data_IF_096676791020
#
_entry.id   IF_096676791020
#
_cell.length_a   1.000
_cell.length_b   1.000
_cell.length_c   1.000
_cell.angle_alpha   90.00
_cell.angle_beta   90.00
_cell.angle_gamma   90.00
#
_symmetry.space_group_name_H-M   'P 1'
#
loop_
_entity.id
_entity.type
_entity.pdbx_description
1 polymer ?
#
# COMPACT_ATOMS: atom_id res chain seq x y z
N UNK A 1 3.84 -6.70 -12.34
CA UNK A 1 3.74 -6.33 -14.02
C UNK A 1 4.75 -5.37 -14.49
N UNK A 2 5.34 -5.41 -15.68
CA UNK A 2 6.12 -4.89 -16.13
C UNK A 2 5.86 -4.75 -17.30
N UNK A 3 6.67 -3.51 -18.42
CA UNK A 3 6.02 -3.38 -19.89
C UNK A 3 4.87 -3.70 -20.25
N UNK A 4 3.23 -3.33 -19.66
CA UNK A 4 2.25 -3.51 -19.59
C UNK A 4 2.08 -5.41 -19.64
N UNK A 5 2.56 -6.20 -18.94
CA UNK A 5 2.51 -7.26 -19.22
C UNK A 5 2.94 -8.41 -17.55
N UNK A 6 2.40 -8.93 -17.34
CA UNK A 6 2.09 -9.63 -16.50
C UNK A 6 2.76 -10.76 -16.16
N UNK A 7 3.89 -10.14 -15.40
CA UNK A 7 5.59 -11.52 -15.22
C UNK A 7 5.46 -12.30 -14.32
N UNK A 8 4.70 -12.05 -13.35
CA UNK A 8 4.67 -12.63 -12.08
C UNK A 8 3.24 -12.87 -11.18
N UNK A 9 2.59 -13.71 -11.04
CA UNK A 9 1.63 -13.80 -10.25
C UNK A 9 1.99 -14.81 -9.02
N UNK A 10 0.63 -14.44 -7.70
CA UNK A 10 1.00 -15.07 -6.45
C UNK A 10 2.31 -15.29 -5.83
N UNK A 11 3.40 -13.95 -5.97
CA UNK A 11 4.79 -14.02 -5.66
C UNK A 11 5.07 -13.76 -4.28
N UNK A 12 5.80 -14.49 -3.39
CA UNK A 12 6.29 -14.00 -2.19
C UNK A 12 6.58 -13.03 -2.14
N UNK A 13 7.25 -12.92 -1.01
CA UNK A 13 7.94 -11.88 0.08
C UNK A 13 9.55 -11.66 -1.04
N UNK A 14 10.43 -12.61 -0.90
CA UNK A 14 11.74 -13.37 -1.34
C UNK A 14 11.34 -13.01 -3.04
N UNK A 15 10.79 -13.37 -3.87
CA UNK A 15 10.26 -13.00 -5.20
C UNK A 15 9.76 -11.25 -5.55
N UNK A 16 9.38 -11.10 -4.85
CA UNK A 16 9.44 -9.06 -4.77
C UNK A 16 10.51 -8.27 -4.74
N UNK A 17 11.33 -9.14 -3.68
CA UNK A 17 12.26 -8.79 -3.20
C UNK A 17 13.44 -8.61 -4.34
N UNK A 18 13.64 -9.33 -4.70
CA UNK A 18 14.52 -10.14 -6.07
C UNK A 18 14.39 -9.07 -7.37
N UNK A 19 12.61 -8.75 -7.50
CA UNK A 19 12.25 -7.73 -8.42
C UNK A 19 12.63 -6.72 -7.96
N UNK A 20 12.56 -6.50 -6.99
CA UNK A 20 12.88 -4.88 -6.96
C UNK A 20 14.77 -4.75 -6.40
N UNK A 21 15.36 -5.82 -7.11
CA UNK A 21 16.68 -5.60 -7.33
C UNK A 21 17.03 -5.44 -8.30
N UNK A 22 16.45 -6.49 -9.18
CA UNK A 22 16.46 -5.85 -11.24
C UNK A 22 15.86 -5.07 -11.54
N UNK A 23 15.03 -4.16 -11.12
CA UNK A 23 14.05 -3.32 -11.26
C UNK A 23 14.41 -1.65 -10.60
N UNK A 24 14.84 -1.16 -10.97
CA UNK A 24 15.18 0.02 -10.39
C UNK A 24 13.71 1.38 -9.87
N UNK A 25 12.90 1.14 -10.51
CA UNK A 25 11.21 1.61 -10.44
C UNK A 25 9.91 0.70 -10.12
N UNK A 26 9.38 0.74 -8.76
CA UNK A 26 8.38 -0.17 -8.81
C UNK A 26 7.63 1.08 -7.75
N UNK A 27 6.22 0.02 -7.93
CA UNK A 27 4.75 1.00 -7.80
C UNK A 27 4.08 -0.02 -6.58
N UNK A 28 3.39 0.02 -5.67
CA UNK A 28 2.57 -0.32 -5.07
C UNK A 28 1.12 -0.18 -5.53
N UNK A 29 0.48 -0.68 -5.95
CA UNK A 29 -0.87 -0.20 -6.49
C UNK A 29 -1.71 -0.88 -5.25
N UNK A 30 -2.44 -0.60 -4.29
CA UNK A 30 -3.24 -1.56 -3.11
C UNK A 30 -4.57 -0.87 -2.79
N UNK A 31 -5.68 -1.70 -2.45
CA UNK A 31 -6.71 -1.38 -1.57
C UNK A 31 -6.72 -1.71 -0.36
N UNK A 32 -7.81 -0.56 0.27
CA UNK A 32 -8.18 -0.55 1.64
C UNK A 32 -8.68 -1.57 1.80
N UNK A 33 -7.89 -2.76 3.19
CA UNK A 33 -9.09 -3.87 3.85
C UNK A 33 -10.29 -3.49 4.54
N UNK A 34 -11.38 -4.06 3.58
CA UNK A 34 -12.52 -3.50 4.63
C UNK A 34 -12.46 -3.92 5.69
N UNK A 35 -13.19 -3.26 6.41
CA UNK A 35 -14.22 -3.03 7.94
C UNK A 35 -13.03 -2.87 8.98
N UNK A 36 -11.93 -2.61 8.56
CA UNK A 36 -10.74 -2.33 10.17
C UNK A 36 -10.01 -1.17 9.48
N UNK A 37 -9.97 -0.62 7.98
CA UNK A 37 -9.32 0.81 7.41
C UNK A 37 -7.84 0.06 7.23
N UNK A 38 -7.08 -0.79 7.64
CA UNK A 38 -5.88 -1.15 7.24
C UNK A 38 -5.57 -1.02 5.77
N UNK A 39 -4.22 -0.13 5.29
CA UNK A 39 -3.67 0.04 4.33
C UNK A 39 -2.43 -1.10 4.32
N UNK A 40 -1.95 -1.52 4.94
CA UNK A 40 -1.12 -2.56 5.30
C UNK A 40 -1.38 -2.98 6.84
N UNK A 41 -1.52 -4.30 6.93
CA UNK A 41 -1.81 -5.12 8.15
C UNK A 41 -0.47 -6.31 8.07
N UNK A 42 -0.22 -6.88 9.45
CA UNK A 42 0.51 -8.29 9.18
C UNK A 42 0.28 -9.42 8.65
N UNK A 43 -0.84 -9.40 8.49
CA UNK A 43 -1.28 -10.78 7.18
C UNK A 43 -0.62 -10.75 6.17
N UNK A 44 -0.55 -9.53 5.82
CA UNK A 44 0.14 -9.42 4.00
C UNK A 44 1.74 -9.56 4.10
N UNK A 45 2.36 -10.84 4.21
CA UNK A 45 3.59 -10.89 4.41
C UNK A 45 3.95 -10.49 2.83
N UNK A 46 3.32 -10.98 2.23
CA UNK A 46 4.28 -10.16 0.64
C UNK A 46 4.40 -8.75 0.18
N UNK A 47 3.73 -8.06 1.24
CA UNK A 47 4.48 -6.57 1.28
C UNK A 47 5.03 -6.31 2.58
N UNK A 48 6.07 -7.14 3.32
CA UNK A 48 6.65 -6.80 4.37
C UNK A 48 7.43 -5.28 4.30
N UNK A 49 7.86 -5.27 5.29
CA UNK A 49 8.16 -4.19 6.27
C UNK A 49 9.49 -3.83 5.22
N UNK A 50 10.22 -4.87 4.41
CA UNK A 50 11.30 -4.39 3.68
C UNK A 50 11.44 -4.06 2.62
N UNK A 51 10.47 -4.58 1.79
CA UNK A 51 9.20 -4.48 0.49
C UNK A 51 8.95 -2.89 0.43
N UNK A 52 7.95 -2.41 1.86
CA UNK A 52 7.95 -1.26 1.59
C UNK A 52 8.95 -0.12 2.20
N UNK A 53 9.76 -0.36 2.16
CA UNK A 53 10.80 0.65 2.57
C UNK A 53 11.46 0.63 1.32
N UNK A 54 11.56 -0.66 0.39
CA UNK A 54 12.59 -0.45 -0.50
C UNK A 54 11.53 0.29 -1.71
N UNK A 55 10.48 -0.12 -1.74
CA UNK A 55 9.36 0.75 -2.41
C UNK A 55 9.41 2.16 -1.94
N UNK A 56 9.35 2.72 -1.14
CA UNK A 56 9.24 3.85 -0.75
C UNK A 56 7.60 4.96 -0.47
N UNK A 57 7.35 5.45 0.47
CA UNK A 57 6.39 6.30 0.56
C UNK A 57 5.87 7.00 -0.97
N UNK A 58 6.87 7.24 -1.43
CA UNK A 58 5.74 7.78 -2.66
C UNK A 58 5.37 7.47 -3.73
N UNK A 59 5.84 6.00 -3.57
CA UNK A 59 5.48 4.81 -4.95
C UNK A 59 4.37 4.04 -4.65
N UNK A 60 3.57 4.14 -3.41
CA UNK A 60 2.41 3.51 -3.04
C UNK A 60 1.46 4.71 -3.74
N UNK A 61 0.64 3.79 -4.26
CA UNK A 61 -0.77 4.18 -4.76
C UNK A 61 -2.10 3.28 -4.11
N UNK A 62 -3.01 4.11 -3.27
CA UNK A 62 -3.91 3.97 -2.26
C UNK A 62 -5.43 3.69 -3.30
N UNK A 63 -5.98 2.69 -3.63
CA UNK A 63 -7.08 3.14 -4.27
C UNK A 63 -8.53 2.21 -3.20
N UNK A 64 -9.63 3.20 -3.48
CA UNK A 64 -10.93 2.80 -2.91
C UNK A 64 -12.00 3.52 -3.49
N UNK A 65 -13.67 2.47 -3.18
CA UNK A 65 -14.68 2.98 -3.75
C UNK A 65 -14.83 4.82 -2.73
N UNK A 66 -15.44 5.09 -3.04
CA UNK A 66 -16.13 6.16 -2.25
C UNK A 66 -16.78 5.89 -0.95
N UNK A 67 -17.84 4.99 -1.52
CA UNK A 67 -18.33 4.21 0.12
C UNK A 67 -17.50 3.82 0.51
N UNK A 68 -16.61 2.98 0.31
CA UNK A 68 -15.52 2.20 1.73
C UNK A 68 -14.93 3.57 2.12
N UNK A 69 -14.73 4.71 1.11
CA UNK A 69 -13.79 5.84 2.31
C UNK A 69 -14.72 6.17 3.24
N UNK A 70 -16.04 6.63 2.84
CA UNK A 70 -17.15 7.00 4.14
C UNK A 70 -17.38 5.97 5.11
N UNK A 71 -17.55 4.98 4.63
CA UNK A 71 -17.48 3.76 6.33
C UNK A 71 -16.47 3.57 6.99
N UNK A 72 -14.72 4.00 6.63
CA UNK A 72 -13.65 4.13 6.92
C UNK A 72 -13.74 6.01 7.73
N UNK A 73 -14.40 6.81 7.36
CA UNK A 73 -14.12 8.11 8.09
C UNK A 73 -13.80 8.34 9.29
N UNK A 74 -14.71 7.56 9.93
CA UNK A 74 -14.42 7.90 11.25
C UNK A 74 -13.46 6.42 12.00
N UNK A 75 -13.45 6.04 11.49
CA UNK A 75 -12.22 4.57 11.79
C UNK A 75 -10.54 4.95 11.26
N UNK A 76 -10.43 5.94 10.53
CA UNK A 76 -9.36 6.18 9.96
C UNK A 76 -8.58 5.19 9.30
N UNK A 77 -7.43 5.54 8.40
CA UNK A 77 -6.24 4.33 8.17
C UNK A 77 -5.04 4.22 8.51
N UNK A 78 -5.11 2.57 8.93
CA UNK A 78 -4.44 2.31 9.67
C UNK A 78 -2.87 1.46 9.01
N UNK A 79 -2.19 1.53 10.29
CA UNK A 79 -0.78 0.40 8.82
C UNK A 79 -0.39 -0.21 10.35
N UNK A 80 0.09 -1.17 9.87
CA UNK A 80 0.52 -2.30 11.11
C UNK A 80 1.64 -3.12 10.12
N UNK A 81 2.47 -2.45 9.93
CA UNK A 81 3.66 -3.50 9.26
C UNK A 81 4.56 -4.36 9.90
N UNK A 82 4.46 -4.27 11.05
CA UNK A 82 5.58 -5.18 12.45
C UNK A 82 6.80 -4.49 12.74
N UNK A 83 6.88 -3.60 12.00
CA UNK A 83 8.08 -2.43 11.96
C UNK A 83 7.99 -1.50 12.34
N UNK A 84 8.05 -0.75 13.45
CA UNK A 84 7.69 0.58 13.62
C UNK A 84 8.41 1.78 12.84
N UNK A 85 9.63 1.91 12.62
CA UNK A 85 10.35 2.60 11.64
C UNK A 85 9.59 2.57 10.64
N UNK A 86 9.25 1.43 10.01
CA UNK A 86 8.92 1.28 8.83
C UNK A 86 7.07 2.14 9.01
N UNK A 87 5.89 1.96 10.16
CA UNK A 87 5.40 2.68 9.84
C UNK A 87 5.98 3.93 10.17
N UNK A 88 6.44 4.61 10.62
CA UNK A 88 6.63 5.99 11.21
C UNK A 88 7.21 6.65 9.59
N UNK A 89 7.63 5.66 8.77
CA UNK A 89 8.34 6.09 7.38
C UNK A 89 6.47 6.61 6.63
N UNK A 90 5.70 5.88 7.00
CA UNK A 90 5.03 5.42 6.19
C UNK A 90 3.76 6.29 6.64
N UNK A 91 3.89 6.77 7.82
CA UNK A 91 2.29 7.69 8.41
C UNK A 91 2.78 8.78 7.59
N UNK A 92 1.24 9.48 7.15
CA UNK A 92 1.28 10.87 6.74
C UNK A 92 -0.13 10.64 5.69
N UNK A 93 -0.29 11.75 5.34
CA UNK A 93 -1.72 12.43 4.04
C UNK A 93 -1.00 11.34 2.99
N UNK A 94 -2.24 11.03 2.24
CA UNK A 94 -1.98 10.31 0.74
C UNK A 94 -3.06 10.24 0.24
N UNK A 95 -2.80 10.49 -0.94
CA UNK A 95 -4.02 11.19 -2.06
C UNK A 95 -4.37 10.00 -2.36
N UNK A 96 -5.73 8.91 -2.19
CA UNK A 96 -6.48 8.17 -2.16
C UNK A 96 -7.53 8.30 -3.30
N UNK A 97 -6.79 7.14 -4.37
CA UNK A 97 -7.86 7.38 -6.15
C UNK A 97 -9.16 6.69 -5.33
N UNK A 98 -10.11 7.89 -5.66
CA UNK A 98 -11.73 6.71 -5.97
C UNK A 98 -12.19 6.94 -6.47
N UNK A 99 -11.89 7.71 -7.80
CA UNK A 99 -12.61 7.45 -9.08
C UNK A 99 -12.13 7.83 -10.09
N UNK A 100 -12.52 7.77 -11.25
CA UNK A 100 -11.68 8.44 -12.78
C UNK A 100 -12.06 9.95 -12.07
N UNK A 101 -10.03 10.52 -12.41
CA UNK A 101 -9.58 11.76 -12.13
C UNK A 101 -9.84 12.45 -10.41
N UNK A 102 -10.38 11.13 -9.91
CA UNK A 102 -11.00 11.56 -8.11
C UNK A 102 -10.43 11.52 -7.24
N UNK A 103 -9.51 11.86 -6.25
CA UNK A 103 -8.56 12.01 -5.32
C UNK A 103 -9.50 12.13 -4.11
N UNK A 104 -9.16 11.61 -2.75
CA UNK A 104 -10.00 11.96 -1.64
C UNK A 104 -8.43 12.16 -0.60
N UNK A 105 -7.97 12.81 -0.06
CA UNK A 105 -6.74 13.41 1.00
C UNK A 105 -7.34 12.11 2.43
N UNK A 106 -6.37 10.98 2.59
CA UNK A 106 -6.47 11.08 4.01
C UNK A 106 -5.60 11.10 5.08
N UNK A 107 -5.38 10.88 5.87
CA UNK A 107 -4.50 10.74 7.21
C UNK A 107 -4.52 9.06 7.37
N UNK A 108 -3.11 8.52 7.00
CA UNK A 108 -2.88 7.26 7.53
C UNK A 108 -1.81 6.73 8.89
N UNK A 109 -2.46 6.15 9.43
CA UNK A 109 -1.28 6.15 11.17
C UNK A 109 -0.80 4.88 11.44
N UNK A 110 -0.31 4.69 12.12
CA UNK A 110 0.22 3.06 12.52
C UNK A 110 1.71 3.30 13.19
#
# INVERSE_FOLDING_TARGET
VYNKEVIAKDVTEKEILEALDKYENAKIVVTIIGGQGYVFGRGNQQLSAKVLEKVGKKNIIIIATKQKMMELFFQGLLLDTGDQRVNELLTGYYEIVVGYLEVQMAKVQG
#
